data_IF_894765394781
#
_entry.id   IF_894765394781
#
_cell.length_a   1.000
_cell.length_b   1.000
_cell.length_c   1.000
_cell.angle_alpha   90.00
_cell.angle_beta   90.00
_cell.angle_gamma   90.00
#
_symmetry.space_group_name_H-M   'P 1'
#
loop_
_entity.id
_entity.type
_entity.pdbx_description
1 polymer ?
#
# COMPACT_ATOMS: atom_id res chain seq x y z
N UNK A 1 -24.30 12.48 41.08
CA UNK A 1 -23.58 13.30 39.78
C UNK A 1 -23.24 11.97 38.79
N UNK A 2 -23.32 11.45 37.84
CA UNK A 2 -22.78 10.69 36.91
C UNK A 2 -21.70 11.46 36.18
N UNK A 3 -20.16 11.26 36.32
CA UNK A 3 -19.87 12.19 34.82
C UNK A 3 -19.80 11.09 34.08
N UNK A 4 -20.31 11.67 32.82
CA UNK A 4 -20.17 11.26 31.31
C UNK A 4 -18.82 11.56 30.50
N UNK A 5 -17.73 10.16 30.82
CA UNK A 5 -16.72 10.17 30.08
C UNK A 5 -16.83 10.13 29.07
N UNK A 6 -17.06 10.73 27.55
CA UNK A 6 -16.82 10.48 26.54
C UNK A 6 -15.60 9.34 26.15
N UNK A 7 -16.04 8.96 24.75
CA UNK A 7 -14.63 8.10 24.46
C UNK A 7 -13.45 9.16 24.09
N UNK A 8 -12.18 8.51 24.68
CA UNK A 8 -10.94 9.53 24.57
C UNK A 8 -10.76 9.59 22.96
N UNK A 9 -10.35 11.20 22.09
CA UNK A 9 -10.19 10.73 21.66
C UNK A 9 -9.08 9.80 20.74
N UNK A 10 -9.74 9.79 19.14
CA UNK A 10 -8.84 9.03 18.68
C UNK A 10 -7.57 9.38 17.84
N UNK A 11 -6.53 9.17 19.14
CA UNK A 11 -5.04 9.42 18.94
C UNK A 11 -4.67 8.43 18.17
N UNK A 12 -4.48 9.01 16.93
CA UNK A 12 -4.35 8.48 15.53
C UNK A 12 -3.26 7.11 16.12
N UNK A 13 -3.74 6.05 15.71
CA UNK A 13 -2.33 5.44 16.27
C UNK A 13 -1.78 4.73 14.78
N UNK A 14 -0.32 5.59 14.75
CA UNK A 14 0.51 5.15 13.74
C UNK A 14 0.71 3.94 13.62
N UNK A 15 0.59 2.89 12.46
CA UNK A 15 1.01 1.68 12.43
C UNK A 15 2.53 1.67 12.51
N UNK A 16 3.44 1.35 13.36
CA UNK A 16 4.71 1.61 13.53
C UNK A 16 5.09 -0.30 13.20
N UNK A 17 5.31 -0.53 12.30
CA UNK A 17 6.25 -1.70 11.96
C UNK A 17 7.06 -2.41 12.54
N UNK A 18 7.11 -3.88 12.83
CA UNK A 18 8.55 -3.60 13.71
C UNK A 18 9.96 -3.18 13.02
N UNK A 19 10.77 -3.12 13.90
CA UNK A 19 11.82 -2.94 13.27
C UNK A 19 12.78 -3.11 12.55
N UNK A 20 12.43 -5.07 12.76
CA UNK A 20 13.04 -5.89 11.88
C UNK A 20 12.88 -6.03 10.59
N UNK A 21 11.60 -5.67 9.91
CA UNK A 21 11.18 -5.97 8.81
C UNK A 21 10.85 -4.14 7.90
N UNK A 22 11.11 -2.62 8.81
CA UNK A 22 11.64 -1.74 8.26
C UNK A 22 12.52 -1.72 7.08
N UNK A 23 13.88 -2.41 8.24
CA UNK A 23 14.91 -2.33 7.85
C UNK A 23 15.90 -3.26 6.36
N UNK A 24 14.77 -4.00 6.73
CA UNK A 24 14.60 -5.39 5.03
C UNK A 24 13.78 -4.41 4.03
N UNK A 25 12.55 -3.78 4.27
CA UNK A 25 11.95 -3.35 2.86
C UNK A 25 12.84 -2.12 2.79
N UNK A 26 13.51 -1.29 3.15
CA UNK A 26 14.33 -0.09 3.27
C UNK A 26 15.30 -0.50 1.96
N UNK A 27 16.09 -1.44 2.83
CA UNK A 27 17.60 -2.58 1.86
C UNK A 27 16.77 -2.47 1.04
N UNK A 28 15.42 -3.65 0.65
CA UNK A 28 15.12 -3.58 -0.77
C UNK A 28 14.72 -2.49 -1.82
N UNK A 29 14.22 -1.36 -1.08
CA UNK A 29 13.93 -0.15 -2.20
C UNK A 29 15.17 0.54 -2.66
N UNK A 30 16.36 0.19 -1.61
CA UNK A 30 17.42 1.16 -2.17
C UNK A 30 18.15 0.07 -3.53
N UNK A 31 17.82 -1.30 -3.24
CA UNK A 31 18.37 -1.76 -4.30
C UNK A 31 17.67 -1.95 -5.94
N UNK A 32 16.31 -1.66 -5.13
CA UNK A 32 15.13 -1.43 -6.50
C UNK A 32 15.75 -0.37 -7.36
N UNK A 33 15.99 1.27 -6.47
CA UNK A 33 16.33 2.42 -6.67
C UNK A 33 17.66 2.39 -7.67
N UNK A 34 19.01 1.73 -7.22
CA UNK A 34 19.84 1.44 -7.57
C UNK A 34 20.01 0.63 -9.28
N UNK A 35 18.49 -0.13 -9.29
CA UNK A 35 18.22 -0.84 -10.88
C UNK A 35 17.24 0.09 -11.62
N UNK A 36 17.19 1.30 -11.25
CA UNK A 36 16.24 2.19 -11.66
C UNK A 36 15.08 1.46 -12.03
N UNK A 37 14.27 0.84 -11.05
CA UNK A 37 13.19 0.75 -11.08
C UNK A 37 11.96 1.56 -10.31
N UNK A 38 11.12 1.69 -10.55
CA UNK A 38 9.81 2.57 -10.40
C UNK A 38 10.10 3.17 -8.98
N UNK A 39 10.07 1.84 -7.96
CA UNK A 39 10.37 1.74 -6.17
C UNK A 39 11.21 2.66 -6.14
N UNK A 40 11.19 3.78 -5.20
CA UNK A 40 12.24 4.51 -4.94
C UNK A 40 12.54 4.50 -3.54
N UNK A 41 11.67 4.23 -2.43
CA UNK A 41 11.54 3.87 -0.68
C UNK A 41 10.76 3.09 -0.68
N UNK A 42 11.12 3.45 0.74
CA UNK A 42 10.33 2.52 1.66
C UNK A 42 8.42 3.18 1.02
N UNK A 43 8.09 4.31 1.33
CA UNK A 43 6.95 5.08 1.45
C UNK A 43 6.03 4.79 0.24
N UNK A 44 7.12 5.11 -0.99
CA UNK A 44 6.33 4.12 -2.68
C UNK A 44 6.53 3.19 -2.42
N UNK A 45 6.76 1.82 -1.55
CA UNK A 45 6.82 0.52 -1.75
C UNK A 45 5.43 0.64 -0.48
N UNK A 46 5.00 0.98 0.46
CA UNK A 46 3.88 0.86 1.75
C UNK A 46 2.28 1.95 0.76
N UNK A 47 3.13 2.47 -0.06
CA UNK A 47 1.58 3.57 -0.92
C UNK A 47 1.25 2.06 -2.14
N UNK A 48 2.18 1.60 -2.75
CA UNK A 48 1.91 0.45 -3.83
C UNK A 48 1.03 -0.72 -2.86
N UNK A 49 1.33 -1.06 -1.40
CA UNK A 49 0.94 -1.97 -0.91
C UNK A 49 -0.58 -1.84 -0.49
N UNK A 50 -1.06 -0.61 -0.26
CA UNK A 50 -1.95 0.21 0.31
C UNK A 50 -3.41 0.52 -1.25
N UNK A 51 -2.67 0.36 -2.14
CA UNK A 51 -3.29 0.35 -3.54
C UNK A 51 -4.20 -0.84 -3.54
N UNK A 52 -2.55 -1.93 -3.55
CA UNK A 52 -3.42 -3.06 -3.85
C UNK A 52 -4.33 -3.91 -2.55
N UNK A 53 -4.22 -3.56 -1.25
CA UNK A 53 -5.27 -3.73 -0.20
C UNK A 53 -6.63 -2.87 -0.26
N UNK A 54 -6.61 -1.48 -1.37
CA UNK A 54 -7.91 -1.07 -1.40
C UNK A 54 -8.71 -1.42 -2.43
N UNK A 55 -8.28 -2.21 -3.22
CA UNK A 55 -8.71 -2.78 -4.71
C UNK A 55 -10.05 -3.33 -4.34
N UNK A 56 -11.00 -3.33 -4.79
CA UNK A 56 -12.29 -3.86 -4.72
C UNK A 56 -12.55 -5.66 -4.99
N UNK A 57 -11.46 -5.89 -6.10
CA UNK A 57 -11.19 -7.15 -6.25
C UNK A 57 -9.67 -7.85 -5.51
N UNK A 58 -9.99 -8.63 -5.29
CA UNK A 58 -8.27 -9.33 -4.17
C UNK A 58 -7.38 -10.14 -5.39
N UNK A 59 -6.64 -9.12 -5.23
CA UNK A 59 -5.38 -9.51 -6.23
C UNK A 59 -4.82 -10.70 -5.66
N UNK A 60 -4.47 -11.22 -6.28
CA UNK A 60 -3.25 -12.83 -5.87
C UNK A 60 -1.89 -11.83 -5.87
N UNK A 61 -1.50 -12.70 -5.18
CA UNK A 61 -0.14 -12.48 -4.30
C UNK A 61 1.17 -12.76 -5.36
N UNK A 62 0.84 -13.49 -6.10
CA UNK A 62 1.43 -13.92 -7.06
C UNK A 62 1.63 -12.82 -8.53
N UNK A 63 0.65 -11.85 -8.84
CA UNK A 63 0.22 -10.75 -9.48
C UNK A 63 1.24 -9.71 -9.03
N UNK A 64 0.95 -9.04 -7.95
CA UNK A 64 1.71 -7.76 -7.52
C UNK A 64 3.06 -8.26 -6.89
N UNK A 65 3.18 -9.09 -6.58
CA UNK A 65 4.41 -9.55 -6.30
C UNK A 65 5.71 -9.54 -7.33
N UNK A 66 5.22 -10.52 -8.61
CA UNK A 66 6.22 -10.24 -9.52
C UNK A 66 6.21 -8.78 -10.20
N UNK A 67 5.59 -7.93 -10.15
CA UNK A 67 6.11 -6.22 -10.36
C UNK A 67 6.87 -5.95 -9.51
N UNK A 68 6.90 -5.98 -8.28
CA UNK A 68 7.86 -5.49 -7.51
C UNK A 68 9.05 -6.73 -7.45
N UNK A 69 9.39 -7.32 -7.18
CA UNK A 69 10.63 -8.56 -7.43
C UNK A 69 11.56 -8.54 -8.67
N UNK A 70 10.31 -7.98 -10.06
CA UNK A 70 10.70 -8.55 -11.22
C UNK A 70 10.79 -9.99 -11.63
N UNK A 71 11.09 -10.04 -12.91
CA UNK A 71 10.81 -11.63 -12.93
C UNK A 71 12.08 -12.71 -12.25
N UNK A 72 12.17 -13.57 -11.91
CA UNK A 72 13.08 -14.13 -11.11
C UNK A 72 13.85 -15.05 -11.86
N UNK A 73 13.98 -15.21 -13.12
CA UNK A 73 14.72 -15.87 -14.39
C UNK A 73 15.55 -14.56 -14.71
N UNK A 74 15.00 -13.51 -14.37
CA UNK A 74 16.24 -11.48 -14.51
C UNK A 74 17.19 -11.82 -13.86
N UNK A 75 18.26 -11.63 -14.92
CA UNK A 75 19.84 -11.71 -14.07
C UNK A 75 19.91 -10.60 -13.23
N UNK A 76 18.51 -9.75 -13.18
CA UNK A 76 18.43 -8.54 -12.21
C UNK A 76 17.27 -8.46 -11.05
N UNK A 77 16.90 -10.35 -10.80
CA UNK A 77 16.57 -10.43 -10.02
C UNK A 77 17.17 -9.83 -8.40
N UNK A 78 16.49 -9.07 -7.94
CA UNK A 78 16.54 -8.19 -6.40
C UNK A 78 17.11 -8.34 -5.26
N UNK A 79 17.37 -9.99 -5.16
CA UNK A 79 17.51 -10.89 -3.89
C UNK A 79 19.10 -11.91 -4.41
N UNK A 80 19.97 -12.08 -3.97
CA UNK A 80 20.78 -11.90 -3.97
C UNK A 80 21.03 -14.16 -3.96
N UNK A 81 20.15 -14.27 -2.88
CA UNK A 81 20.30 -16.06 -2.27
C UNK A 81 18.55 -16.15 -2.39
N UNK A 82 18.00 -17.59 -1.98
CA UNK A 82 16.91 -18.22 -1.61
C UNK A 82 16.39 -17.58 -0.38
N UNK A 83 17.42 -17.56 0.88
CA UNK A 83 17.34 -16.87 2.10
C UNK A 83 16.94 -15.59 2.59
N UNK A 84 17.35 -14.56 1.57
CA UNK A 84 16.56 -12.88 1.76
C UNK A 84 15.71 -13.31 0.95
N UNK A 85 15.45 -13.85 -0.19
CA UNK A 85 14.11 -13.87 -0.97
C UNK A 85 13.18 -14.17 -0.08
N UNK A 86 12.91 -15.16 0.96
CA UNK A 86 12.02 -15.45 1.88
C UNK A 86 12.22 -14.40 2.39
N UNK A 87 12.83 -14.16 3.30
CA UNK A 87 13.28 -12.80 4.56
C UNK A 87 12.03 -11.67 3.63
N UNK A 88 12.37 -10.98 2.51
CA UNK A 88 12.11 -10.18 1.88
C UNK A 88 10.46 -9.92 1.20
N UNK A 89 10.07 -11.34 1.03
CA UNK A 89 8.09 -11.44 0.49
C UNK A 89 7.89 -11.92 1.96
N UNK A 90 7.99 -12.40 3.19
CA UNK A 90 7.64 -12.37 4.23
C UNK A 90 7.64 -11.18 4.80
N UNK A 91 8.58 -10.18 4.84
CA UNK A 91 8.45 -8.74 5.41
C UNK A 91 7.71 -7.30 4.66
N UNK A 92 7.12 -8.17 3.20
CA UNK A 92 6.41 -7.62 1.97
C UNK A 92 4.59 -7.70 3.00
N UNK A 93 4.63 -9.28 3.05
CA UNK A 93 3.68 -9.99 3.54
C UNK A 93 3.16 -9.34 4.41
N UNK A 94 3.72 -9.22 5.92
CA UNK A 94 3.59 -8.86 6.62
C UNK A 94 2.75 -7.53 6.90
N UNK A 95 3.69 -6.49 6.27
CA UNK A 95 3.34 -5.04 5.65
C UNK A 95 2.38 -4.82 5.00
N UNK A 96 1.76 -6.06 4.33
CA UNK A 96 0.53 -6.08 3.43
C UNK A 96 -0.63 -6.44 4.68
N UNK A 97 -0.65 -7.63 5.28
CA UNK A 97 -0.98 -7.96 6.37
C UNK A 97 -2.00 -6.83 7.46
N UNK A 98 -0.37 -5.64 8.08
CA UNK A 98 -0.92 -4.84 8.44
C UNK A 98 -1.56 -3.81 7.87
N UNK A 99 -1.51 -3.38 6.78
CA UNK A 99 -2.28 -2.28 6.00
C UNK A 99 -3.91 -3.17 6.04
N UNK A 100 -3.69 -4.10 5.86
CA UNK A 100 -4.95 -4.49 5.94
C UNK A 100 -5.88 -4.91 7.18
N UNK A 101 -5.62 -5.08 8.14
CA UNK A 101 -5.87 -5.01 9.74
C UNK A 101 -5.99 -3.52 9.51
N UNK A 102 -5.63 -2.48 9.44
CA UNK A 102 -5.58 -1.41 9.99
C UNK A 102 -7.28 -0.79 9.15
N UNK A 103 -7.37 -1.32 7.58
CA UNK A 103 -7.91 -0.74 6.65
C UNK A 103 -9.77 -1.47 7.64
N UNK A 104 -9.67 -2.84 8.14
CA UNK A 104 -10.71 -3.35 8.21
C UNK A 104 -11.18 -2.74 10.05
N UNK A 105 -10.41 -2.21 11.06
CA UNK A 105 -10.26 -1.69 11.84
C UNK A 105 -10.96 -0.53 11.93
N UNK A 106 -10.46 0.11 10.97
CA UNK A 106 -10.71 1.82 10.11
C UNK A 106 -9.78 2.74 10.57
N UNK A 107 -8.31 2.63 11.00
CA UNK A 107 -7.41 2.39 11.45
C UNK A 107 -6.89 3.41 10.87
N UNK A 108 -6.00 4.59 10.45
CA UNK A 108 -4.78 5.81 9.67
C UNK A 108 -4.03 4.35 9.08
N UNK A 109 -3.52 4.02 8.10
CA UNK A 109 -2.79 3.02 7.52
C UNK A 109 -1.79 3.60 6.59
N UNK A 110 -1.06 4.82 7.22
CA UNK A 110 0.00 6.02 6.79
C UNK A 110 0.75 5.45 7.38
N UNK A 111 2.24 5.44 6.75
CA UNK A 111 3.23 5.20 7.77
C UNK A 111 3.94 6.47 8.33
N UNK A 112 4.59 6.14 9.25
CA UNK A 112 5.36 7.14 10.37
C UNK A 112 6.32 8.15 9.50
N UNK A 113 5.74 9.19 9.28
CA UNK A 113 7.20 10.45 8.28
C UNK A 113 6.15 10.21 6.95
N UNK A 114 4.97 9.86 6.64
CA UNK A 114 4.48 10.05 5.81
C UNK A 114 2.85 11.03 5.92
N UNK A 115 2.57 11.33 6.78
CA UNK A 115 1.58 12.76 7.57
C UNK A 115 1.84 13.60 6.39
N UNK A 116 1.32 13.98 6.08
CA UNK A 116 0.91 15.89 5.76
C UNK A 116 1.79 16.96 6.29
N UNK A 117 2.65 17.35 5.91
CA UNK A 117 3.61 18.27 6.51
C UNK A 117 2.47 20.07 6.73
N UNK A 118 3.03 20.47 7.89
CA UNK A 118 2.29 21.79 7.81
C UNK A 118 2.16 22.59 7.17
N UNK A 119 3.66 22.66 6.24
CA UNK A 119 3.66 23.41 4.84
C UNK A 119 3.99 22.48 3.77
N UNK A 120 2.92 23.12 3.20
CA UNK A 120 2.29 22.42 1.75
C UNK A 120 3.61 22.53 0.72
N UNK A 121 4.70 23.10 0.86
CA UNK A 121 5.54 23.22 0.01
C UNK A 121 6.44 21.85 0.25
N UNK A 122 6.90 21.38 1.54
CA UNK A 122 7.40 20.29 2.22
C UNK A 122 7.25 19.33 1.15
N UNK A 123 5.41 19.24 1.10
CA UNK A 123 5.06 18.19 0.13
C UNK A 123 4.90 18.00 -1.22
N UNK A 124 5.15 18.95 -1.50
CA UNK A 124 5.20 19.18 -3.21
C UNK A 124 7.05 18.85 -3.67
N UNK A 125 7.73 18.40 -2.94
CA UNK A 125 9.16 17.77 -3.39
C UNK A 125 9.27 16.53 -3.55
N UNK A 126 9.98 16.43 -4.46
CA UNK A 126 10.01 14.73 -5.06
C UNK A 126 10.10 13.99 -4.03
N UNK A 127 10.87 14.15 -3.63
CA UNK A 127 11.50 13.02 -2.29
C UNK A 127 10.42 13.35 -0.98
N UNK A 128 9.90 13.71 -1.16
CA UNK A 128 8.92 14.12 -0.02
C UNK A 128 8.09 12.56 0.56
N UNK A 129 8.35 12.65 1.60
CA UNK A 129 7.55 11.02 2.15
C UNK A 129 6.07 10.77 1.44
N UNK A 130 5.29 11.62 1.78
CA UNK A 130 3.90 11.78 1.37
C UNK A 130 3.39 11.70 -0.36
N UNK A 131 4.55 12.38 -0.84
CA UNK A 131 4.37 12.12 -1.80
C UNK A 131 5.04 11.16 -3.40
N UNK A 132 6.05 10.59 -2.14
CA UNK A 132 7.14 8.61 -2.57
C UNK A 132 5.65 8.06 -2.24
N UNK A 133 4.28 8.22 -1.05
CA UNK A 133 3.76 7.28 -0.98
C UNK A 133 2.51 7.21 -2.16
N UNK A 134 2.19 8.92 -2.36
CA UNK A 134 0.93 8.72 -3.67
C UNK A 134 1.68 8.41 -4.54
N UNK A 135 2.89 8.33 -4.94
CA UNK A 135 3.13 7.77 -6.25
C UNK A 135 2.88 6.17 -6.10
N UNK A 136 3.44 5.46 -5.29
CA UNK A 136 3.02 4.09 -5.31
C UNK A 136 1.70 3.44 -5.26
N UNK A 137 1.15 4.04 -4.49
CA UNK A 137 -0.31 4.14 -4.67
C UNK A 137 -0.94 4.43 -5.95
N UNK A 138 -0.72 5.53 -6.70
CA UNK A 138 -1.11 5.60 -8.26
C UNK A 138 -0.33 4.52 -8.98
N UNK A 139 0.58 4.03 -9.19
CA UNK A 139 1.27 2.94 -9.72
C UNK A 139 0.05 1.46 -9.22
N UNK A 140 -0.08 1.47 -7.92
CA UNK A 140 -0.91 -0.08 -7.77
C UNK A 140 -2.64 1.01 -8.69
N UNK A 141 -2.98 1.46 -8.16
CA UNK A 141 -4.54 1.63 -9.20
C UNK A 141 -4.04 1.94 -10.49
N UNK A 142 -3.51 2.06 -11.39
CA UNK A 142 -3.09 2.26 -12.49
C UNK A 142 -3.02 1.01 -13.03
N UNK A 143 -2.30 0.01 -12.10
CA UNK A 143 -1.88 -1.02 -12.86
C UNK A 143 -3.38 -1.88 -12.33
N UNK A 144 -4.14 -1.79 -11.63
CA UNK A 144 -4.77 -2.97 -11.20
C UNK A 144 -6.56 -2.43 -11.36
N UNK A 145 -6.61 -1.41 -11.84
CA UNK A 145 -7.54 -0.43 -11.53
C UNK A 145 -8.47 -0.88 -12.85
N UNK A 146 -8.32 -1.54 -13.55
CA UNK A 146 -9.33 -2.03 -14.90
C UNK A 146 -9.98 -3.35 -14.15
N UNK A 147 -9.54 -4.02 -12.97
CA UNK A 147 -10.21 -4.68 -12.15
C UNK A 147 -11.22 -4.66 -11.46
N UNK A 148 -11.38 -3.18 -11.15
CA UNK A 148 -12.30 -2.20 -10.24
C UNK A 148 -13.15 -2.34 -11.70
N UNK A 149 -13.03 -1.56 -12.52
CA UNK A 149 -14.33 -1.30 -13.45
C UNK A 149 -14.10 -2.35 -14.41
N UNK A 150 -13.94 -3.56 -14.38
CA UNK A 150 -14.12 -4.80 -14.94
C UNK A 150 -15.70 -5.49 -13.44
N UNK A 151 -15.38 -5.72 -12.54
CA UNK A 151 -15.96 -6.22 -11.23
C UNK A 151 -17.47 -4.96 -11.42
N UNK A 152 -17.54 -3.39 -11.28
CA UNK A 152 -18.21 -2.87 -11.40
C UNK A 152 -19.15 -3.08 -12.67
N UNK A 153 -18.40 -2.89 -13.84
CA UNK A 153 -19.33 -3.95 -15.00
C UNK A 153 -20.22 -4.86 -14.50
N UNK A 154 -19.37 -6.13 -14.21
CA UNK A 154 -20.24 -7.39 -14.35
C UNK A 154 -21.12 -6.99 -13.05
N UNK A 155 -20.89 -6.47 -11.88
CA UNK A 155 -21.87 -6.37 -10.86
C UNK A 155 -23.12 -5.16 -11.78
N UNK A 156 -22.95 -3.92 -12.65
CA UNK A 156 -24.36 -3.89 -12.91
C UNK A 156 -25.14 -4.26 -14.33
N UNK A 157 -24.65 -5.47 -14.55
CA UNK A 157 -25.17 -6.61 -15.68
C UNK A 157 -26.19 -7.47 -14.72
N UNK A 158 -26.11 -7.83 -13.39
CA UNK A 158 -27.40 -8.50 -13.07
C UNK A 158 -27.60 -8.47 -11.43
N UNK A 159 -26.76 -7.96 -10.51
CA UNK A 159 -27.09 -8.31 -9.04
C UNK A 159 -27.71 -6.90 -8.38
N UNK A 160 -28.27 -6.99 -7.33
CA UNK A 160 -28.68 -5.83 -6.15
C UNK A 160 -26.92 -5.17 -4.97
N UNK A 161 -25.99 -6.30 -5.15
CA UNK A 161 -25.12 -5.90 -4.91
C UNK A 161 -24.06 -4.47 -5.38
N UNK A 162 -24.76 -4.57 -6.86
CA UNK A 162 -23.72 -3.65 -7.71
C UNK A 162 -24.24 -2.12 -7.51
N UNK A 163 -25.30 -1.84 -6.85
CA UNK A 163 -25.91 -0.36 -6.24
C UNK A 163 -24.84 0.14 -5.07
N UNK A 164 -24.24 -0.61 -4.40
CA UNK A 164 -23.28 -0.67 -3.08
C UNK A 164 -21.97 -0.06 -3.53
N UNK A 165 -21.28 -1.02 -4.76
CA UNK A 165 -20.00 -1.32 -5.14
C UNK A 165 -19.96 0.19 -6.34
N UNK A 166 -21.06 0.68 -7.26
CA UNK A 166 -20.89 1.50 -7.90
C UNK A 166 -20.87 2.86 -7.39
N UNK A 167 -21.88 2.92 -6.13
CA UNK A 167 -21.96 4.06 -5.37
C UNK A 167 -20.32 4.66 -4.34
N UNK A 168 -19.59 3.38 -4.10
CA UNK A 168 -18.48 3.69 -3.19
C UNK A 168 -17.39 3.71 -4.57
N UNK A 169 -17.71 3.59 -5.57
CA UNK A 169 -16.79 3.75 -6.91
C UNK A 169 -16.80 5.23 -7.65
N UNK A 170 -18.11 5.69 -7.15
CA UNK A 170 -18.33 7.24 -7.59
C UNK A 170 -18.46 8.47 -6.37
N UNK A 171 -18.38 7.77 -5.10
CA UNK A 171 -17.44 8.53 -4.31
C UNK A 171 -16.44 8.98 -4.20
N UNK A 172 -15.43 8.00 -4.48
CA UNK A 172 -14.07 7.85 -4.40
C UNK A 172 -13.67 8.72 -5.29
N UNK A 173 -14.26 9.33 -6.05
CA UNK A 173 -13.95 10.08 -7.58
C UNK A 173 -14.19 11.79 -6.66
#
# INVERSE_FOLDING_TARGET
>A
AAASGGPPPNTGQIVIYPDDHRGVLEAFCQRARANGTWLTDYYGLHGYLFGIATNPELIQPSEWLTLLLGDPESADAAVDNNAQAQELIQAIMEAYNTINECLIEGEPALPDGAQPAEDPKRDGQPEAPIRQWVTGFCIAVETFGDAAERKAASVAEGDAEGDVVERAYLTAR
#
